data_IF_302027669288
#
_entry.id   IF_302027669288
#
_cell.length_a   1.000
_cell.length_b   1.000
_cell.length_c   1.000
_cell.angle_alpha   90.00
_cell.angle_beta   90.00
_cell.angle_gamma   90.00
#
_symmetry.space_group_name_H-M   'P 1'
#
loop_
_entity.id
_entity.type
_entity.pdbx_description
1 polymer ?
#
# COMPACT_ATOMS: atom_id res chain seq x y z
N UNK A 1 -26.41 -55.90 -85.25
CA UNK A 1 -26.03 -54.83 -84.50
C UNK A 1 -26.05 -55.38 -82.76
N UNK A 2 -25.42 -55.82 -82.10
CA UNK A 2 -24.84 -56.01 -80.99
C UNK A 2 -24.41 -57.49 -80.28
N UNK A 3 -22.79 -56.50 -79.68
CA UNK A 3 -22.11 -57.20 -79.12
C UNK A 3 -21.41 -56.67 -78.04
N UNK A 4 -21.87 -56.21 -77.13
CA UNK A 4 -21.31 -56.36 -75.52
C UNK A 4 -19.79 -56.42 -75.48
N UNK A 5 -19.51 -55.10 -74.91
CA UNK A 5 -18.00 -55.05 -74.54
C UNK A 5 -18.11 -54.64 -72.87
N UNK A 6 -17.15 -54.63 -71.76
CA UNK A 6 -17.36 -55.52 -70.60
C UNK A 6 -17.33 -53.81 -69.64
N UNK A 7 -17.88 -54.39 -68.35
CA UNK A 7 -17.65 -53.65 -67.31
C UNK A 7 -16.47 -53.13 -67.03
N UNK A 8 -16.65 -51.81 -66.78
CA UNK A 8 -15.47 -51.07 -66.13
C UNK A 8 -15.24 -50.51 -64.30
N UNK A 9 -14.82 -51.96 -63.46
CA UNK A 9 -15.01 -51.88 -61.66
C UNK A 9 -13.80 -50.71 -61.81
N UNK A 10 -13.98 -49.49 -61.31
CA UNK A 10 -13.35 -48.84 -60.45
C UNK A 10 -13.33 -48.57 -59.16
N UNK A 11 -11.57 -49.40 -59.07
CA UNK A 11 -11.28 -49.58 -57.14
C UNK A 11 -10.79 -48.13 -56.92
N UNK A 12 -11.74 -47.65 -56.21
CA UNK A 12 -11.61 -46.37 -55.48
C UNK A 12 -10.32 -47.23 -54.04
N UNK A 13 -9.30 -47.07 -54.22
CA UNK A 13 -8.36 -47.64 -52.99
C UNK A 13 -8.51 -46.16 -52.05
N UNK A 14 -9.72 -46.47 -50.93
CA UNK A 14 -8.74 -45.64 -49.83
C UNK A 14 -7.84 -45.82 -49.23
N UNK A 15 -6.43 -45.33 -49.64
CA UNK A 15 -5.56 -45.41 -49.02
C UNK A 15 -5.55 -44.55 -47.40
N UNK A 16 -5.92 -45.41 -46.79
CA UNK A 16 -6.31 -44.99 -45.13
C UNK A 16 -4.76 -44.80 -44.30
N UNK A 17 -3.60 -43.51 -44.52
CA UNK A 17 -2.70 -43.32 -44.46
C UNK A 17 -3.04 -43.19 -43.05
N UNK A 18 -3.07 -44.41 -41.76
CA UNK A 18 -3.08 -43.94 -40.59
C UNK A 18 -1.72 -43.70 -39.44
N UNK A 19 -1.92 -42.51 -39.61
CA UNK A 19 -1.23 -41.49 -38.75
C UNK A 19 -1.18 -42.19 -37.34
N UNK A 20 0.27 -42.49 -37.44
CA UNK A 20 0.47 -43.42 -36.18
C UNK A 20 0.44 -42.82 -34.99
N UNK A 21 -0.19 -42.00 -34.59
CA UNK A 21 -0.07 -41.03 -33.04
C UNK A 21 0.31 -41.79 -32.40
N UNK A 22 1.83 -41.89 -32.06
CA UNK A 22 2.26 -41.49 -30.83
C UNK A 22 1.96 -40.71 -29.25
N UNK A 23 1.03 -41.49 -28.72
CA UNK A 23 0.42 -41.12 -27.65
C UNK A 23 1.12 -41.33 -26.22
N UNK A 24 2.25 -40.27 -26.49
CA UNK A 24 2.94 -39.77 -25.68
C UNK A 24 2.60 -40.18 -24.10
N UNK A 25 2.93 -41.01 -23.64
CA UNK A 25 2.47 -41.23 -22.11
C UNK A 25 2.82 -39.99 -20.94
N UNK A 26 1.92 -39.37 -20.94
CA UNK A 26 1.54 -37.78 -20.22
C UNK A 26 1.54 -38.31 -18.82
N UNK A 27 3.10 -38.61 -18.07
CA UNK A 27 3.36 -38.56 -16.56
C UNK A 27 2.40 -37.74 -15.54
N UNK A 28 1.55 -38.12 -15.39
CA UNK A 28 0.09 -37.34 -14.29
C UNK A 28 1.23 -37.21 -12.81
N UNK A 29 0.77 -36.41 -12.34
CA UNK A 29 1.25 -36.40 -10.87
C UNK A 29 0.42 -36.98 -10.07
N UNK A 30 1.00 -38.04 -8.72
CA UNK A 30 0.87 -38.79 -7.76
C UNK A 30 -0.08 -38.19 -7.06
N UNK A 31 -1.13 -38.17 -6.55
CA UNK A 31 -2.05 -38.05 -5.20
C UNK A 31 -0.55 -37.41 -4.24
N UNK A 32 -0.08 -38.79 -3.99
CA UNK A 32 1.14 -38.45 -2.32
C UNK A 32 1.54 -37.13 -2.95
N UNK A 33 2.09 -37.12 -4.16
CA UNK A 33 3.07 -35.95 -4.22
C UNK A 33 2.96 -35.06 -4.28
N UNK A 34 1.45 -34.86 -4.29
CA UNK A 34 0.64 -33.63 -3.97
C UNK A 34 0.41 -33.23 -2.61
N UNK A 35 0.04 -34.49 -1.39
CA UNK A 35 -0.35 -34.37 -0.56
C UNK A 35 1.28 -33.64 0.25
N UNK A 36 2.43 -34.34 0.21
CA UNK A 36 3.21 -33.88 0.97
C UNK A 36 3.87 -32.36 0.95
N UNK A 37 3.74 -31.99 -0.41
CA UNK A 37 4.11 -30.53 -0.72
C UNK A 37 3.29 -29.64 -0.21
N UNK A 38 1.97 -29.52 -0.04
CA UNK A 38 0.61 -29.44 0.71
C UNK A 38 0.72 -29.18 2.05
N UNK A 39 1.20 -30.34 2.70
CA UNK A 39 1.86 -30.34 3.75
C UNK A 39 2.96 -29.68 4.30
N UNK A 40 4.35 -29.49 3.27
CA UNK A 40 5.26 -28.44 3.30
C UNK A 40 4.69 -27.01 3.78
N UNK A 41 4.05 -26.84 2.71
CA UNK A 41 3.66 -25.65 2.06
C UNK A 41 3.09 -25.32 3.85
N UNK A 42 2.00 -25.97 3.87
CA UNK A 42 1.40 -25.37 5.51
C UNK A 42 2.23 -25.06 6.73
N UNK A 43 2.76 -26.35 6.59
CA UNK A 43 3.67 -25.84 8.23
C UNK A 43 4.88 -24.68 7.92
N UNK A 44 5.60 -24.14 6.51
CA UNK A 44 6.02 -23.22 6.28
C UNK A 44 5.44 -21.98 6.37
N UNK A 45 4.21 -21.55 5.99
CA UNK A 45 3.27 -20.58 5.62
C UNK A 45 2.88 -20.39 6.99
N UNK A 46 2.93 -21.62 8.55
CA UNK A 46 2.41 -21.00 9.70
C UNK A 46 3.34 -20.20 10.27
N UNK A 47 4.42 -20.76 10.17
CA UNK A 47 5.41 -20.11 10.60
C UNK A 47 5.71 -18.91 10.11
N UNK A 48 5.66 -18.46 8.87
CA UNK A 48 6.62 -17.34 8.20
C UNK A 48 5.16 -16.05 8.17
N UNK A 49 4.25 -16.73 7.99
CA UNK A 49 2.61 -15.58 8.13
C UNK A 49 3.07 -14.42 9.16
N UNK A 50 3.05 -15.29 10.71
CA UNK A 50 3.13 -14.50 12.25
C UNK A 50 4.16 -13.51 12.02
N UNK A 51 5.69 -14.22 11.42
CA UNK A 51 6.59 -13.49 11.29
C UNK A 51 6.65 -12.18 10.77
N UNK A 52 6.15 -12.33 9.11
CA UNK A 52 6.12 -11.70 8.09
C UNK A 52 4.58 -10.43 8.70
N UNK A 53 4.05 -10.74 9.19
CA UNK A 53 3.34 -9.28 9.66
C UNK A 53 3.47 -8.43 11.12
N UNK A 54 4.16 -9.10 11.57
CA UNK A 54 5.05 -8.68 13.11
C UNK A 54 6.60 -7.43 12.68
N UNK A 55 6.85 -8.17 11.14
CA UNK A 55 7.98 -7.11 10.94
C UNK A 55 7.50 -6.15 10.03
N UNK A 56 6.56 -6.26 9.54
CA UNK A 56 5.63 -5.13 8.65
C UNK A 56 4.80 -4.13 9.88
N UNK A 57 4.07 -4.57 10.89
CA UNK A 57 3.91 -3.62 11.42
C UNK A 57 5.53 -2.78 12.29
N UNK A 58 6.31 -3.39 12.64
CA UNK A 58 7.75 -2.71 13.34
C UNK A 58 8.10 -1.81 12.41
N UNK A 59 8.10 -2.43 10.49
CA UNK A 59 8.81 -1.57 9.86
C UNK A 59 7.77 0.06 9.69
N UNK A 60 6.47 -0.35 9.87
CA UNK A 60 4.96 0.56 9.73
C UNK A 60 5.38 1.62 10.91
N UNK A 61 6.03 1.17 12.27
CA UNK A 61 6.16 1.96 13.63
C UNK A 61 7.31 3.16 13.03
N UNK A 62 8.74 2.06 12.46
CA UNK A 62 9.88 3.13 12.12
C UNK A 62 9.73 4.35 11.34
N UNK A 63 8.82 3.76 9.77
CA UNK A 63 7.85 4.76 9.17
C UNK A 63 7.18 5.82 9.19
N UNK A 64 6.24 5.57 10.62
CA UNK A 64 5.98 6.83 11.13
C UNK A 64 6.55 7.92 12.04
N UNK A 65 7.41 7.40 12.54
CA UNK A 65 8.77 8.33 13.40
C UNK A 65 9.39 9.06 12.45
N UNK A 66 9.95 8.42 11.16
CA UNK A 66 10.55 9.14 10.47
C UNK A 66 9.63 10.20 9.48
N UNK A 67 8.00 9.99 9.34
CA UNK A 67 6.79 10.84 8.88
C UNK A 67 7.29 12.03 10.33
N UNK A 68 6.79 11.71 11.12
CA UNK A 68 6.86 12.40 11.97
C UNK A 68 8.19 13.23 12.23
N UNK A 69 9.33 13.16 12.48
CA UNK A 69 10.39 13.97 12.69
C UNK A 69 10.36 14.92 10.90
N UNK A 70 10.42 14.39 9.56
CA UNK A 70 10.02 15.33 8.67
C UNK A 70 8.98 16.39 9.24
N UNK A 71 7.57 16.09 9.52
CA UNK A 71 6.87 17.15 9.73
C UNK A 71 7.09 18.06 10.95
N UNK A 72 7.73 17.91 12.04
CA UNK A 72 8.03 18.43 12.83
C UNK A 72 9.18 19.62 12.37
N UNK A 73 10.27 19.00 11.57
CA UNK A 73 11.18 20.08 11.16
C UNK A 73 10.87 20.62 10.31
N UNK A 74 9.52 20.69 9.25
CA UNK A 74 9.06 21.24 8.54
C UNK A 74 7.57 22.32 9.23
N UNK A 75 7.27 22.20 10.02
CA UNK A 75 6.53 23.04 11.45
C UNK A 75 7.54 23.83 11.97
N UNK A 76 9.07 24.04 12.15
CA UNK A 76 9.95 24.73 12.52
C UNK A 76 10.56 25.72 11.55
N UNK A 77 10.65 24.93 9.99
CA UNK A 77 11.11 26.02 9.41
C UNK A 77 9.49 26.62 9.06
N UNK A 78 8.69 26.42 8.82
CA UNK A 78 7.71 27.52 8.49
C UNK A 78 7.55 28.52 9.74
N UNK A 79 7.51 28.07 10.86
CA UNK A 79 7.65 29.08 11.99
C UNK A 79 8.65 30.31 11.54
N UNK A 80 9.40 29.95 11.57
CA UNK A 80 11.11 30.77 11.05
C UNK A 80 10.60 31.68 9.83
N UNK A 81 9.87 31.43 9.00
CA UNK A 81 9.42 32.01 7.96
C UNK A 81 7.61 33.03 8.12
N UNK A 82 7.37 32.53 8.91
CA UNK A 82 5.60 33.06 8.68
C UNK A 82 6.03 33.86 10.16
N UNK A 83 7.37 34.94 10.84
CA UNK A 83 6.94 35.94 11.77
C UNK A 83 6.52 34.98 13.50
N UNK A 84 7.31 33.45 13.40
CA UNK A 84 6.90 33.05 14.17
C UNK A 84 5.57 32.18 15.05
N UNK A 85 4.61 32.11 13.64
CA UNK A 85 3.21 31.48 13.89
C UNK A 85 3.81 29.99 13.13
N UNK A 86 2.94 28.79 13.68
CA UNK A 86 2.34 27.71 13.41
C UNK A 86 1.34 27.78 12.07
N UNK A 87 1.52 26.65 11.34
CA UNK A 87 0.25 26.35 10.13
C UNK A 87 -1.17 26.76 11.16
N UNK A 88 -2.13 27.29 10.70
CA UNK A 88 -3.73 26.78 11.44
C UNK A 88 -3.77 26.13 11.13
N UNK A 89 -4.82 25.36 11.96
CA UNK A 89 -5.14 24.03 11.56
C UNK A 89 -6.35 23.56 10.67
N UNK A 90 -7.02 24.88 10.24
CA UNK A 90 -7.90 25.21 9.22
C UNK A 90 -7.27 24.70 7.87
N UNK A 91 -5.48 25.00 8.20
CA UNK A 91 -5.35 25.04 6.32
C UNK A 91 -4.54 23.77 6.85
N UNK A 92 -4.38 23.22 7.66
CA UNK A 92 -4.23 21.54 7.89
C UNK A 92 -5.40 20.35 7.75
N UNK A 93 -6.42 21.06 8.17
CA UNK A 93 -7.98 19.83 8.50
C UNK A 93 -8.48 20.25 7.09
N UNK A 94 -8.25 20.57 5.90
CA UNK A 94 -8.93 20.80 4.45
C UNK A 94 -9.37 19.52 4.14
N UNK A 95 -10.88 18.89 3.62
CA UNK A 95 -10.52 17.51 2.75
C UNK A 95 -9.56 17.43 1.95
N UNK A 96 -9.40 16.21 1.54
CA UNK A 96 -8.80 15.97 0.35
C UNK A 96 -9.33 16.10 -0.56
N UNK A 97 -8.43 17.42 -1.53
CA UNK A 97 -6.96 17.07 -1.75
C UNK A 97 -6.68 18.35 -1.14
N UNK A 98 -6.99 19.33 -0.45
CA UNK A 98 -6.53 20.60 -0.30
C UNK A 98 -6.00 20.50 1.63
N UNK A 99 -5.83 19.59 1.95
CA UNK A 99 -5.45 19.20 3.24
C UNK A 99 -3.71 19.25 3.36
N UNK A 100 -3.21 20.22 4.24
CA UNK A 100 -1.83 20.20 4.40
C UNK A 100 -1.45 22.01 3.60
N UNK A 101 -2.74 22.61 2.95
CA UNK A 101 -1.95 23.72 1.79
C UNK A 101 -0.99 24.45 2.50
N UNK A 102 -0.83 24.75 3.70
CA UNK A 102 0.48 25.54 4.42
C UNK A 102 1.45 24.73 4.20
N UNK A 103 1.85 23.60 4.43
CA UNK A 103 2.92 23.11 4.49
C UNK A 103 2.97 22.26 3.03
N UNK A 104 2.03 22.26 2.06
CA UNK A 104 2.14 21.64 0.46
C UNK A 104 2.37 22.66 -0.48
N UNK A 105 2.04 23.48 -0.23
CA UNK A 105 1.74 24.74 -1.20
C UNK A 105 2.96 25.86 -0.99
N UNK A 106 3.21 26.83 -1.86
CA UNK A 106 3.74 28.08 -1.00
C UNK A 106 2.58 29.14 -0.83
N UNK A 107 3.41 30.13 0.06
CA UNK A 107 2.88 30.95 1.11
C UNK A 107 3.21 31.77 1.41
N UNK A 108 2.51 32.96 1.77
CA UNK A 108 3.28 34.45 1.83
C UNK A 108 3.10 34.51 3.32
N UNK A 109 4.22 36.07 3.79
CA UNK A 109 4.77 35.56 5.24
C UNK A 109 3.38 35.33 6.40
N UNK A 110 2.25 35.79 6.11
CA UNK A 110 0.67 35.36 6.83
C UNK A 110 0.57 33.89 6.76
N UNK A 111 0.85 33.38 5.88
CA UNK A 111 0.49 31.97 5.68
C UNK A 111 -0.44 31.84 4.93
N UNK A 112 -1.16 32.74 4.31
CA UNK A 112 -2.17 32.91 3.03
C UNK A 112 -1.45 32.00 1.62
N UNK A 113 -1.98 31.84 0.35
CA UNK A 113 -1.48 31.15 -0.42
C UNK A 113 -1.23 32.16 -1.45
N UNK A 114 0.23 31.77 -1.43
CA UNK A 114 1.10 32.83 -2.24
C UNK A 114 2.93 32.31 -2.96
N UNK A 115 3.49 33.25 -3.27
CA UNK A 115 4.96 32.25 -3.76
C UNK A 115 6.25 32.77 -3.11
N UNK A 116 6.17 33.14 -2.00
CA UNK A 116 7.20 33.49 -1.12
C UNK A 116 7.95 32.40 -0.22
N UNK A 117 7.60 31.69 0.48
CA UNK A 117 7.42 30.54 1.01
C UNK A 117 7.09 29.52 0.88
N UNK A 118 7.91 27.90 0.80
CA UNK A 118 7.52 26.88 0.78
C UNK A 118 7.63 26.50 -0.49
N UNK A 119 6.84 25.52 -1.09
CA UNK A 119 6.36 24.04 -0.26
C UNK A 119 7.27 23.29 0.55
N UNK A 120 6.91 22.99 1.59
CA UNK A 120 7.63 22.93 2.97
C UNK A 120 7.74 21.20 2.84
N UNK A 121 6.85 20.41 2.32
CA UNK A 121 6.67 19.05 2.33
C UNK A 121 6.26 19.24 0.90
N UNK A 122 6.55 18.13 0.29
CA UNK A 122 6.36 17.35 -1.43
C UNK A 122 5.30 17.01 -1.64
N UNK A 123 4.28 16.40 -0.42
CA UNK A 123 2.73 15.74 -0.37
C UNK A 123 2.66 15.96 1.00
N UNK A 124 1.22 15.90 1.24
CA UNK A 124 0.38 15.69 2.35
C UNK A 124 0.73 14.51 3.10
N UNK A 125 1.88 14.23 4.19
CA UNK A 125 1.99 13.01 4.91
C UNK A 125 0.93 12.16 5.28
N UNK A 126 1.10 10.98 4.62
CA UNK A 126 0.14 9.68 5.00
C UNK A 126 0.28 9.07 6.14
N UNK A 127 -0.56 8.53 6.87
CA UNK A 127 -0.17 7.99 8.42
C UNK A 127 -0.02 6.65 8.11
N UNK A 128 1.66 5.50 7.70
CA UNK A 128 1.64 4.49 7.92
C UNK A 128 0.95 3.24 7.82
N UNK A 129 -0.42 3.88 9.19
CA UNK A 129 -1.15 2.75 9.84
C UNK A 129 -2.76 2.70 9.01
N UNK A 130 -3.05 4.19 9.32
CA UNK A 130 -4.58 4.31 8.38
C UNK A 130 -4.20 4.67 6.57
N UNK A 131 -3.14 4.60 6.19
CA UNK A 131 -3.01 5.53 4.93
C UNK A 131 -4.18 6.68 4.53
N UNK A 132 -4.22 7.31 5.58
CA UNK A 132 -5.25 9.13 5.03
C UNK A 132 -3.94 10.00 5.73
N UNK A 133 -4.48 11.01 5.31
CA UNK A 133 -3.50 12.33 5.53
C UNK A 133 -4.36 13.79 6.70
N UNK A 134 -5.85 12.88 7.52
CA UNK A 134 -6.72 13.99 8.16
C UNK A 134 -5.76 14.54 9.68
N UNK A 135 -5.97 15.70 9.57
CA UNK A 135 -5.46 16.34 11.28
C UNK A 135 -6.74 16.64 11.84
N UNK A 136 -6.65 17.16 12.94
CA UNK A 136 -7.56 17.54 14.05
C UNK A 136 -7.01 18.06 15.29
N UNK A 137 -7.58 18.68 15.93
CA UNK A 137 -6.82 19.09 17.39
C UNK A 137 -6.88 18.26 18.24
N UNK A 138 -7.78 17.27 18.03
CA UNK A 138 -7.98 16.36 19.00
C UNK A 138 -7.44 14.78 18.09
N UNK A 139 -8.40 13.43 19.15
CA UNK A 139 -7.87 12.41 18.40
C UNK A 139 -8.84 11.56 17.49
N UNK A 140 -9.34 12.28 16.79
CA UNK A 140 -10.44 12.10 15.92
C UNK A 140 -9.91 11.96 14.42
N UNK A 141 -9.11 11.91 14.07
CA UNK A 141 -8.35 12.00 12.98
C UNK A 141 -6.71 11.54 12.92
N UNK A 142 -6.34 10.94 11.71
CA UNK A 142 -5.20 10.72 11.58
C UNK A 142 -3.68 10.91 12.37
N UNK A 143 -4.13 12.53 12.31
CA UNK A 143 -3.10 13.34 12.81
C UNK A 143 -3.67 13.93 13.95
N UNK A 144 -3.34 14.06 15.00
CA UNK A 144 -3.26 15.03 16.23
C UNK A 144 -2.13 16.73 15.92
N UNK A 145 -2.91 17.39 15.97
CA UNK A 145 -2.14 18.81 15.91
C UNK A 145 -2.40 19.75 16.61
N UNK A 146 -1.67 20.52 17.56
CA UNK A 146 -1.70 21.38 18.46
C UNK A 146 -1.19 22.51 18.10
N UNK A 147 -1.80 23.66 17.37
CA UNK A 147 -1.61 25.20 16.56
C UNK A 147 -1.07 25.70 17.72
N UNK A 148 -0.97 25.99 18.66
CA UNK A 148 -0.45 27.06 19.72
C UNK A 148 1.08 26.52 19.79
N UNK A 149 1.61 24.98 19.60
CA UNK A 149 3.13 24.60 19.72
C UNK A 149 3.39 24.15 19.09
N UNK A 150 2.35 24.30 17.69
CA UNK A 150 2.86 23.02 16.88
C UNK A 150 3.67 21.42 16.79
N UNK A 151 3.14 21.13 18.32
CA UNK A 151 2.93 20.10 18.37
C UNK A 151 2.33 18.31 16.94
N UNK A 152 3.27 17.85 16.52
CA UNK A 152 2.54 16.79 15.48
C UNK A 152 2.35 15.72 16.13
N UNK A 153 1.42 14.65 16.50
CA UNK A 153 1.13 13.32 16.86
C UNK A 153 0.71 12.35 15.84
N UNK A 154 0.96 11.09 15.73
CA UNK A 154 0.18 10.25 15.48
C UNK A 154 -0.68 9.68 15.86
N UNK A 155 -2.30 9.42 15.46
CA UNK A 155 -3.43 8.70 16.06
C UNK A 155 -3.35 7.11 15.79
N UNK A 156 -3.35 6.61 16.75
CA UNK A 156 -3.26 5.21 16.67
C UNK A 156 -4.49 4.26 17.59
N UNK A 157 -4.68 3.00 17.57
CA UNK A 157 -5.10 2.50 18.53
C UNK A 157 -4.54 2.28 19.74
N UNK A 158 -5.05 2.15 20.79
CA UNK A 158 -4.50 1.61 22.19
C UNK A 158 -3.39 0.63 22.00
N UNK A 159 -4.17 -0.64 21.41
CA UNK A 159 -3.18 -1.62 21.02
C UNK A 159 -2.07 -1.71 20.46
N UNK A 160 -2.41 -0.56 19.25
CA UNK A 160 -0.67 -0.77 18.71
C UNK A 160 0.36 0.28 19.51
N UNK A 161 -0.07 1.24 20.14
CA UNK A 161 1.01 2.01 20.80
C UNK A 161 1.47 0.91 21.84
N UNK A 162 0.38 0.24 22.08
CA UNK A 162 1.58 -0.96 23.49
C UNK A 162 2.08 -1.66 22.39
N UNK A 163 1.83 -2.34 21.57
CA UNK A 163 2.52 -3.08 20.73
C UNK A 163 3.98 -2.91 20.43
N UNK A 164 3.88 -1.77 19.71
CA UNK A 164 4.98 -1.44 19.46
C UNK A 164 5.99 -0.43 20.50
N UNK A 165 5.71 -0.19 21.56
CA UNK A 165 6.47 0.61 22.38
C UNK A 165 6.48 2.28 22.11
N UNK A 166 5.43 2.68 21.58
CA UNK A 166 6.20 3.85 21.32
C UNK A 166 5.14 5.14 22.25
N UNK A 167 6.47 5.92 22.08
CA UNK A 167 6.27 6.84 22.92
C UNK A 167 5.29 8.46 23.35
N UNK A 168 4.43 8.52 23.93
CA UNK A 168 3.29 9.32 23.90
C UNK A 168 3.56 10.71 23.85
N UNK A 169 4.83 11.19 23.17
CA UNK A 169 5.32 12.18 22.67
C UNK A 169 5.04 12.35 21.39
N UNK A 170 4.75 10.89 20.61
CA UNK A 170 5.07 10.66 19.22
C UNK A 170 3.53 9.87 18.79
N UNK A 171 2.93 9.32 19.79
CA UNK A 171 1.34 8.70 19.33
C UNK A 171 0.75 9.11 20.35
N UNK A 172 -0.77 9.41 20.23
CA UNK A 172 -2.20 9.49 20.61
C UNK A 172 -2.75 8.05 20.53
N UNK A 173 -3.44 8.06 21.74
CA UNK A 173 -4.76 6.73 21.42
C UNK A 173 -5.93 7.49 20.69
N UNK A 174 -6.65 6.52 19.38
CA UNK A 174 -8.11 7.01 19.22
C UNK A 174 -9.08 6.74 20.32
N UNK A 175 -10.07 7.21 20.42
CA UNK A 175 -11.24 7.20 21.14
C UNK A 175 -11.98 5.94 21.58
#
# INVERSE_FOLDING_TARGET
MGSREPKQYGWLILTYTGDSQMIARSKGFTLVEILIVVVILGILAAIVIPQFTNASETAKGSSLTSVLQTIRSQLELYQIQHNGNYPTLANLQTGDPDSWTNLTSATDVDGNAGTDFGPYLQQSPSNPFTNRVNVAADNSADWEYTEATGRMRAVLSADKISELGMSSSDVLAAP
#
